data_IF_314486200267
#
_entry.id   IF_314486200267
#
_cell.length_a   1.000
_cell.length_b   1.000
_cell.length_c   1.000
_cell.angle_alpha   90.00
_cell.angle_beta   90.00
_cell.angle_gamma   90.00
#
_symmetry.space_group_name_H-M   'P 1'
#
loop_
_entity.id
_entity.type
_entity.pdbx_description
1 polymer ?
#
# COMPACT_ATOMS: atom_id res chain seq x y z
N UNK A 1 -15.41 25.95 13.48
CA UNK A 1 -16.71 24.86 12.92
C UNK A 1 -15.74 23.93 12.88
N UNK A 2 -16.82 22.67 13.41
CA UNK A 2 -16.21 21.30 13.07
C UNK A 2 -16.09 20.98 11.21
N UNK A 3 -14.90 20.80 10.96
CA UNK A 3 -14.89 20.24 9.45
C UNK A 3 -15.98 19.63 8.64
N UNK A 4 -16.48 19.66 7.77
CA UNK A 4 -17.29 18.98 7.01
C UNK A 4 -16.57 18.02 5.89
N UNK A 5 -17.03 16.69 6.42
CA UNK A 5 -16.35 16.07 4.65
C UNK A 5 -17.40 15.43 4.33
N UNK A 6 -17.22 14.93 2.72
CA UNK A 6 -17.85 14.70 2.22
C UNK A 6 -18.80 13.47 2.40
N UNK A 7 -18.03 12.56 2.17
CA UNK A 7 -18.21 11.43 2.46
C UNK A 7 -17.89 10.66 3.81
N UNK A 8 -16.98 10.76 4.78
CA UNK A 8 -16.53 10.37 5.71
C UNK A 8 -17.01 10.34 7.17
N UNK A 9 -17.64 9.46 7.96
CA UNK A 9 -18.82 9.05 8.85
C UNK A 9 -17.69 10.14 9.83
N UNK A 10 -18.47 10.91 11.24
CA UNK A 10 -17.24 10.97 12.34
C UNK A 10 -16.92 9.64 12.70
N UNK A 11 -17.30 8.81 12.59
CA UNK A 11 -16.73 7.12 13.14
C UNK A 11 -15.67 7.01 12.37
N UNK A 12 -15.71 7.22 11.48
CA UNK A 12 -14.78 6.77 9.95
C UNK A 12 -13.67 7.42 10.48
N UNK A 13 -13.61 8.80 10.52
CA UNK A 13 -12.81 10.08 10.69
C UNK A 13 -12.11 9.25 12.06
N UNK A 14 -12.70 9.17 13.42
CA UNK A 14 -12.45 8.78 14.41
C UNK A 14 -11.16 7.34 14.08
N UNK A 15 -11.74 6.19 13.82
CA UNK A 15 -11.28 5.44 13.48
C UNK A 15 -9.64 5.76 12.68
N UNK A 16 -9.90 6.49 11.56
CA UNK A 16 -8.62 7.07 10.91
C UNK A 16 -7.72 7.40 11.78
N UNK A 17 -8.04 8.06 12.55
CA UNK A 17 -7.31 8.78 13.37
C UNK A 17 -6.54 8.36 14.39
N UNK A 18 -6.84 7.19 15.04
CA UNK A 18 -6.62 6.45 16.02
C UNK A 18 -6.13 5.01 15.34
N UNK A 19 -6.57 4.51 14.55
CA UNK A 19 -5.74 3.30 13.47
C UNK A 19 -5.06 3.46 12.52
N UNK A 20 -4.96 4.78 11.70
CA UNK A 20 -4.49 5.29 10.60
C UNK A 20 -4.86 4.09 9.21
N UNK A 21 -6.08 3.66 9.14
CA UNK A 21 -6.90 3.19 8.05
C UNK A 21 -8.64 3.10 8.56
N UNK A 22 -8.76 2.54 7.26
CA UNK A 22 -10.37 2.70 6.95
C UNK A 22 -10.43 1.56 5.90
N UNK A 23 -11.98 0.97 5.92
CA UNK A 23 -12.49 0.20 4.72
C UNK A 23 -13.35 0.99 4.35
N UNK A 24 -13.53 1.07 2.81
CA UNK A 24 -14.70 1.67 2.34
C UNK A 24 -15.75 0.32 1.59
N UNK A 25 -16.64 -0.23 2.26
CA UNK A 25 -17.43 -1.40 1.84
C UNK A 25 -18.28 -1.01 0.13
N UNK A 26 -18.25 -1.75 -0.06
CA UNK A 26 -18.85 -1.64 -1.63
C UNK A 26 -18.22 -0.69 -2.50
N UNK A 27 -16.83 0.03 -2.73
CA UNK A 27 -16.73 1.18 -3.40
C UNK A 27 -16.71 0.65 -4.92
N UNK A 28 -16.72 -0.41 -5.27
CA UNK A 28 -17.34 -0.76 -6.78
C UNK A 28 -18.17 -1.97 -6.66
N UNK A 29 -18.71 -2.47 -7.82
CA UNK A 29 -19.52 -3.48 -8.27
C UNK A 29 -18.47 -4.69 -8.27
N UNK A 30 -19.30 -6.19 -8.10
CA UNK A 30 -18.37 -7.00 -8.42
C UNK A 30 -18.66 -7.37 -10.03
N UNK A 31 -19.66 -6.46 -10.84
CA UNK A 31 -19.42 -6.87 -12.27
C UNK A 31 -18.62 -6.01 -12.96
N UNK A 32 -17.78 -4.75 -12.21
CA UNK A 32 -16.70 -4.07 -12.38
C UNK A 32 -15.71 -4.83 -12.14
N UNK A 33 -15.64 -5.68 -11.14
CA UNK A 33 -14.49 -6.51 -10.88
C UNK A 33 -14.21 -7.60 -11.30
N UNK A 34 -15.59 -8.09 -12.03
CA UNK A 34 -15.04 -9.45 -12.87
C UNK A 34 -15.01 -8.83 -14.53
N UNK A 35 -15.32 -7.74 -14.83
CA UNK A 35 -14.84 -7.50 -16.23
C UNK A 35 -13.17 -7.02 -16.20
N UNK A 36 -12.95 -6.55 -14.92
CA UNK A 36 -11.27 -6.45 -14.78
C UNK A 36 -10.44 -7.58 -14.57
N UNK A 37 -10.84 -8.73 -13.93
CA UNK A 37 -10.38 -9.61 -14.26
C UNK A 37 -10.75 -10.80 -14.84
N UNK A 38 -11.33 -10.31 -16.08
CA UNK A 38 -11.77 -11.31 -16.94
C UNK A 38 -10.62 -12.20 -17.48
N UNK A 39 -9.42 -11.38 -18.32
CA UNK A 39 -7.99 -11.96 -18.70
C UNK A 39 -6.82 -12.51 -17.90
N UNK A 40 -7.69 -12.45 -16.49
CA UNK A 40 -6.95 -12.52 -15.08
C UNK A 40 -5.79 -14.60 -15.28
N UNK A 41 -6.75 -15.40 -15.61
CA UNK A 41 -5.46 -16.09 -15.76
C UNK A 41 -5.11 -16.61 -17.34
N UNK A 42 -5.71 -15.64 -18.00
CA UNK A 42 -4.87 -15.68 -19.64
C UNK A 42 -3.52 -15.13 -19.05
N UNK A 43 -4.08 -14.24 -18.43
CA UNK A 43 -2.22 -13.00 -18.53
C UNK A 43 -1.52 -14.03 -17.36
N UNK A 44 -1.63 -14.71 -16.66
CA UNK A 44 -1.08 -15.39 -15.26
C UNK A 44 -0.25 -16.68 -16.16
N UNK A 45 -1.03 -16.75 -17.57
CA UNK A 45 -0.44 -18.18 -18.34
C UNK A 45 -0.64 -19.75 -17.30
N UNK A 46 -2.20 -19.40 -16.57
CA UNK A 46 -2.42 -20.64 -15.41
C UNK A 46 -3.88 -20.67 -16.13
N UNK A 47 -4.50 -22.00 -15.40
CA UNK A 47 -5.83 -22.89 -15.32
C UNK A 47 -6.17 -22.36 -14.06
N UNK A 48 -7.24 -21.79 -13.86
CA UNK A 48 -7.90 -21.75 -12.52
C UNK A 48 -8.85 -22.80 -11.97
N UNK A 49 -8.74 -24.27 -12.77
CA UNK A 49 -9.44 -25.22 -12.45
C UNK A 49 -8.25 -26.09 -12.35
N UNK A 50 -6.45 -25.87 -12.32
CA UNK A 50 -6.11 -26.84 -12.55
C UNK A 50 -4.71 -26.19 -11.33
N UNK A 51 -4.43 -26.38 -10.07
CA UNK A 51 -3.97 -26.14 -9.54
C UNK A 51 -2.18 -26.51 -9.59
N UNK A 52 -2.01 -27.39 -10.28
CA UNK A 52 -0.94 -27.68 -10.79
C UNK A 52 -0.47 -26.88 -11.72
N UNK A 53 -1.08 -25.93 -12.02
CA UNK A 53 -0.38 -24.96 -13.10
C UNK A 53 0.01 -23.37 -12.69
N UNK A 54 0.02 -23.63 -11.06
CA UNK A 54 0.12 -22.39 -9.98
C UNK A 54 1.46 -22.63 -9.74
N UNK A 55 2.21 -22.51 -10.56
CA UNK A 55 3.56 -22.17 -10.20
C UNK A 55 4.23 -20.98 -9.56
N UNK A 56 3.63 -20.22 -9.18
CA UNK A 56 3.87 -19.20 -8.45
C UNK A 56 3.40 -18.84 -7.47
N UNK A 57 3.88 -18.30 -5.66
CA UNK A 57 3.12 -18.02 -4.82
C UNK A 57 2.21 -16.97 -5.18
N UNK A 58 3.00 -15.93 -5.68
CA UNK A 58 2.38 -14.41 -5.70
C UNK A 58 3.02 -13.85 -6.77
N UNK A 59 2.33 -12.92 -7.27
CA UNK A 59 2.55 -12.40 -9.19
C UNK A 59 2.43 -10.86 -9.18
N UNK A 60 2.97 -10.74 -9.22
CA UNK A 60 2.52 -8.72 -9.56
C UNK A 60 2.54 -8.53 -10.76
N UNK A 61 1.71 -8.26 -11.22
CA UNK A 61 1.34 -8.15 -12.59
C UNK A 61 1.42 -6.98 -13.21
N UNK A 62 1.75 -6.94 -14.49
CA UNK A 62 2.11 -5.58 -15.08
C UNK A 62 0.81 -4.84 -15.44
N UNK A 63 0.33 -3.30 -15.62
CA UNK A 63 -0.76 -2.50 -15.64
C UNK A 63 -1.01 -2.96 -17.58
N UNK A 64 -1.88 -2.97 -17.66
CA UNK A 64 -2.76 -2.95 -19.12
C UNK A 64 -3.76 -2.03 -19.42
N UNK A 65 -4.14 -1.59 -18.72
CA UNK A 65 -5.74 -0.97 -18.63
C UNK A 65 -5.90 0.51 -17.52
N UNK A 66 -5.93 1.33 -17.75
CA UNK A 66 -6.49 2.82 -16.50
C UNK A 66 -8.00 2.80 -17.04
N UNK A 67 -8.48 3.30 -15.59
CA UNK A 67 -10.26 4.21 -15.60
C UNK A 67 -9.81 5.13 -14.44
N UNK A 68 -10.32 6.09 -14.38
CA UNK A 68 -10.07 7.04 -13.25
C UNK A 68 -11.38 6.64 -12.35
N UNK A 69 -10.66 6.75 -11.38
CA UNK A 69 -11.07 6.29 -10.35
C UNK A 69 -12.64 7.34 -9.53
N UNK A 70 -12.80 7.90 -9.86
CA UNK A 70 -13.89 9.22 -9.86
C UNK A 70 -15.39 7.80 -10.07
N UNK A 71 -15.34 7.59 -12.00
CA UNK A 71 -15.73 6.53 -12.72
C UNK A 71 -16.02 5.28 -11.95
N UNK A 72 -14.83 4.28 -11.49
CA UNK A 72 -14.57 3.20 -10.88
C UNK A 72 -14.99 2.80 -9.62
N UNK A 73 -14.69 3.63 -8.58
CA UNK A 73 -14.55 3.69 -6.92
C UNK A 73 -15.16 5.24 -6.54
N UNK A 74 -16.87 5.04 -7.18
CA UNK A 74 -16.75 6.87 -6.31
C UNK A 74 -16.52 7.18 -5.08
N UNK A 75 -17.01 6.16 -4.18
CA UNK A 75 -17.38 6.04 -2.46
C UNK A 75 -15.54 6.44 -2.09
N UNK A 76 -14.96 5.70 -3.05
CA UNK A 76 -13.12 5.63 -2.60
C UNK A 76 -12.66 6.72 -2.65
N UNK A 77 -13.38 7.39 -4.07
CA UNK A 77 -12.67 8.40 -4.51
C UNK A 77 -12.81 9.86 -3.69
N UNK A 78 -14.39 10.01 -3.13
CA UNK A 78 -14.66 10.80 -2.30
C UNK A 78 -14.22 10.65 -0.60
N UNK A 79 -14.09 9.17 -0.51
CA UNK A 79 -13.22 9.04 0.80
C UNK A 79 -11.91 9.62 1.23
N UNK A 80 -11.13 9.09 -0.26
CA UNK A 80 -9.90 9.61 -0.61
C UNK A 80 -9.68 11.10 -0.61
N UNK A 81 -10.49 11.91 -1.12
CA UNK A 81 -10.14 13.55 -1.19
C UNK A 81 -10.95 13.67 0.49
N UNK A 82 -11.41 13.40 1.28
CA UNK A 82 -11.49 13.77 2.79
C UNK A 82 -10.49 13.62 3.07
N UNK A 83 -9.56 12.10 3.02
CA UNK A 83 -8.66 11.76 3.82
C UNK A 83 -6.85 12.99 3.59
N UNK A 84 -7.31 13.33 2.35
CA UNK A 84 -5.90 13.78 1.98
C UNK A 84 -6.36 15.85 2.00
N UNK A 85 -7.66 16.03 2.20
CA UNK A 85 -8.04 17.23 2.43
C UNK A 85 -8.43 18.41 1.11
N UNK A 86 -9.13 17.72 0.11
CA UNK A 86 -9.36 18.12 -1.12
C UNK A 86 -8.59 17.65 -2.28
N UNK A 87 -9.64 17.63 -3.50
CA UNK A 87 -9.08 17.06 -4.64
C UNK A 87 -7.82 18.08 -5.15
N UNK A 88 -7.77 19.25 -4.80
CA UNK A 88 -6.79 20.20 -5.52
C UNK A 88 -5.18 19.90 -4.98
N UNK A 89 -5.02 19.11 -3.96
CA UNK A 89 -4.09 19.14 -3.36
C UNK A 89 -3.39 17.42 -3.86
N UNK A 90 -4.71 16.56 -4.52
CA UNK A 90 -4.17 15.33 -5.48
C UNK A 90 -3.64 15.31 -6.55
N UNK A 91 -2.29 14.47 -6.77
CA UNK A 91 -1.74 14.93 -7.94
C UNK A 91 -2.81 14.23 -9.03
N UNK A 92 -2.90 14.87 -10.31
CA UNK A 92 -3.23 13.94 -11.04
C UNK A 92 -3.39 12.93 -11.71
N UNK A 93 -2.22 12.19 -11.23
CA UNK A 93 -1.96 10.68 -11.89
C UNK A 93 -3.11 9.98 -11.19
N UNK A 94 -2.55 10.55 -9.87
CA UNK A 94 -3.39 9.47 -8.89
C UNK A 94 -5.13 9.60 -9.29
N UNK A 95 -5.44 9.76 -9.71
CA UNK A 95 -7.02 10.13 -10.23
C UNK A 95 -7.39 8.82 -11.03
N UNK A 96 -6.46 8.12 -11.08
CA UNK A 96 -6.39 6.69 -12.43
C UNK A 96 -6.08 5.31 -11.25
N UNK A 97 -6.99 4.46 -11.79
CA UNK A 97 -6.63 2.77 -11.12
C UNK A 97 -5.95 2.23 -12.19
N UNK A 98 -4.90 1.56 -12.08
CA UNK A 98 -5.04 0.33 -13.37
C UNK A 98 -4.74 -1.34 -12.75
N UNK A 99 -5.02 -2.23 -13.72
CA UNK A 99 -5.38 -3.68 -13.60
C UNK A 99 -4.00 -4.24 -13.50
N UNK A 100 -3.54 -3.22 -12.93
CA UNK A 100 -1.90 -4.03 -12.16
C UNK A 100 -1.63 -5.29 -10.91
N UNK A 101 -2.60 -5.91 -11.23
CA UNK A 101 -3.09 -7.35 -9.81
C UNK A 101 -2.00 -7.74 -9.40
N UNK A 102 -1.60 -7.87 -8.10
CA UNK A 102 -1.24 -8.05 -7.08
C UNK A 102 -1.70 -9.74 -6.53
N UNK A 103 -1.92 -10.94 -7.15
CA UNK A 103 -2.24 -11.89 -7.28
C UNK A 103 -1.44 -12.81 -5.88
N UNK A 104 -1.83 -13.54 -5.03
CA UNK A 104 -1.82 -14.43 -4.34
C UNK A 104 -2.46 -15.85 -4.57
N UNK A 105 -1.84 -16.94 -4.71
CA UNK A 105 -2.18 -18.14 -5.00
C UNK A 105 -1.92 -19.46 -3.73
N UNK A 106 -0.80 -18.82 -2.97
CA UNK A 106 -0.65 -19.53 -2.08
C UNK A 106 0.26 -21.06 -2.62
N UNK A 107 0.52 -21.88 -1.84
CA UNK A 107 1.64 -23.31 -2.23
C UNK A 107 1.07 -24.38 -1.82
N UNK A 108 1.16 -25.19 -2.22
CA UNK A 108 0.75 -26.80 -2.12
C UNK A 108 1.39 -27.08 -0.05
N UNK A 109 2.21 -26.89 0.21
CA UNK A 109 2.98 -27.01 1.21
C UNK A 109 2.03 -25.88 2.70
N UNK A 110 1.35 -24.90 1.88
CA UNK A 110 0.91 -23.97 2.52
C UNK A 110 -0.45 -24.82 2.93
N UNK A 111 -1.24 -25.18 1.87
CA UNK A 111 -2.77 -26.05 1.65
C UNK A 111 -2.90 -26.86 2.92
N UNK A 112 -1.02 -27.59 3.53
CA UNK A 112 -1.43 -28.62 3.97
C UNK A 112 -0.89 -28.41 5.67
N UNK A 113 -0.44 -27.12 5.54
CA UNK A 113 0.10 -26.87 6.64
C UNK A 113 -0.90 -26.39 7.89
N UNK A 114 -0.74 -27.31 9.13
CA UNK A 114 -1.48 -27.24 10.03
C UNK A 114 -0.85 -26.51 10.90
N UNK A 115 -0.11 -25.70 11.15
CA UNK A 115 0.08 -24.32 12.10
C UNK A 115 0.50 -22.95 11.17
N UNK A 116 0.20 -21.60 11.64
CA UNK A 116 0.40 -20.30 11.14
C UNK A 116 0.86 -19.85 11.28
N UNK A 117 2.05 -19.02 10.65
CA UNK A 117 3.04 -18.53 11.31
C UNK A 117 2.15 -17.18 11.94
N UNK A 118 2.68 -16.45 13.13
CA UNK A 118 2.22 -15.62 14.12
C UNK A 118 2.39 -14.47 13.21
N UNK A 119 1.69 -13.04 13.38
CA UNK A 119 1.44 -12.02 12.13
C UNK A 119 3.66 -11.10 12.56
N UNK A 120 3.54 -11.27 13.84
CA UNK A 120 5.02 -10.52 14.02
C UNK A 120 6.11 -11.23 13.89
N UNK A 121 5.83 -12.53 13.23
CA UNK A 121 6.87 -13.49 13.21
C UNK A 121 6.67 -13.84 11.24
N UNK A 122 6.31 -13.00 10.95
CA UNK A 122 6.01 -12.95 9.54
C UNK A 122 6.91 -12.38 8.70
N UNK A 123 7.78 -12.45 7.81
CA UNK A 123 8.62 -11.88 7.10
C UNK A 123 8.39 -10.58 5.95
N UNK A 124 8.78 -9.70 5.70
CA UNK A 124 8.30 -8.27 4.09
C UNK A 124 7.48 -7.72 5.44
N UNK A 125 7.51 -7.62 6.46
CA UNK A 125 6.91 -6.59 6.74
C UNK A 125 7.84 -4.55 5.98
N UNK A 126 6.77 -4.04 5.53
CA UNK A 126 7.59 -3.22 4.82
C UNK A 126 6.29 -1.54 5.03
N UNK A 127 6.87 -0.47 4.78
CA UNK A 127 6.16 0.61 3.99
C UNK A 127 6.49 0.48 2.50
N UNK A 128 5.14 0.65 1.62
CA UNK A 128 5.23 1.11 0.39
C UNK A 128 6.27 2.04 -0.34
N UNK A 129 6.56 2.38 -1.14
CA UNK A 129 7.51 3.41 -2.16
C UNK A 129 8.59 3.27 -2.64
N UNK A 130 9.06 1.91 -3.35
CA UNK A 130 10.45 1.63 -3.97
C UNK A 130 10.56 2.31 -4.99
N UNK A 131 10.18 3.90 -5.42
CA UNK A 131 9.81 4.39 -6.05
C UNK A 131 10.78 6.19 -5.94
N UNK A 132 10.97 6.54 -4.87
CA UNK A 132 11.28 7.90 -3.79
C UNK A 132 11.98 7.58 -2.87
N UNK A 133 12.63 8.79 -2.67
CA UNK A 133 13.36 8.88 -1.07
C UNK A 133 12.18 9.28 -0.43
N UNK A 134 12.25 8.39 1.07
CA UNK A 134 11.26 9.00 1.96
C UNK A 134 11.67 10.00 2.74
N UNK A 135 10.31 10.89 2.99
CA UNK A 135 10.87 11.52 4.35
C UNK A 135 9.43 11.69 4.60
N UNK A 136 9.72 12.22 5.72
CA UNK A 136 8.16 12.30 6.62
C UNK A 136 6.91 12.77 6.26
N UNK A 137 7.02 14.13 5.08
CA UNK A 137 5.87 14.39 4.20
C UNK A 137 6.04 14.19 3.08
N UNK A 138 6.51 12.76 2.61
CA UNK A 138 6.71 12.79 1.32
C UNK A 138 5.46 12.97 0.41
N UNK A 139 5.14 13.52 -0.60
CA UNK A 139 4.12 13.70 -1.69
C UNK A 139 4.09 12.63 -2.66
N UNK A 140 4.78 12.04 -2.34
CA UNK A 140 4.69 10.51 -4.19
C UNK A 140 4.19 9.93 -3.62
N UNK A 141 3.59 9.10 -2.01
CA UNK A 141 2.78 8.50 -1.91
C UNK A 141 1.89 8.67 -0.64
N UNK A 142 0.79 9.81 -0.24
CA UNK A 142 -0.36 10.11 0.13
C UNK A 142 -1.10 9.54 1.03
N UNK A 143 -1.35 8.23 0.40
CA UNK A 143 -2.18 6.92 0.65
C UNK A 143 -1.67 5.81 0.44
N UNK A 144 -2.05 4.60 0.67
CA UNK A 144 -1.74 3.31 0.94
C UNK A 144 -3.56 2.57 0.33
N UNK A 145 -3.93 2.47 -0.98
CA UNK A 145 -4.75 2.22 -1.49
C UNK A 145 -5.04 0.54 -1.98
N UNK A 146 -5.71 -0.11 -1.53
CA UNK A 146 -6.16 -1.89 -1.77
C UNK A 146 -7.51 -2.12 -1.70
N UNK A 147 -7.59 -1.93 -3.16
CA UNK A 147 -8.89 -2.19 -4.01
C UNK A 147 -8.95 -4.12 -3.63
N UNK A 148 -10.25 -4.42 -3.20
CA UNK A 148 -10.15 -5.69 -3.34
C UNK A 148 -11.19 -6.66 -4.67
N UNK A 149 -10.09 -7.60 -5.30
CA UNK A 149 -10.87 -7.85 -6.38
C UNK A 149 -11.47 -9.33 -6.47
N UNK A 150 -10.83 -10.29 -5.47
CA UNK A 150 -11.44 -11.67 -4.92
C UNK A 150 -11.72 -11.23 -3.50
N UNK A 151 -13.08 -12.00 -3.04
CA UNK A 151 -13.26 -12.35 -1.38
C UNK A 151 -12.28 -12.54 -0.72
N UNK A 152 -11.60 -12.04 0.11
CA UNK A 152 -10.29 -12.39 1.23
C UNK A 152 -10.97 -13.12 2.69
N UNK A 153 -10.72 -14.13 3.03
CA UNK A 153 -11.40 -14.86 4.05
C UNK A 153 -10.07 -14.96 5.07
N UNK A 154 -10.01 -15.29 6.56
CA UNK A 154 -9.17 -15.30 6.96
C UNK A 154 -7.65 -16.36 6.71
N UNK A 155 -6.76 -16.05 6.87
CA UNK A 155 -5.92 -16.95 6.47
C UNK A 155 -5.66 -17.45 5.23
N UNK A 156 -6.46 -16.51 4.18
CA UNK A 156 -6.36 -16.64 2.52
C UNK A 156 -5.77 -15.24 1.71
N UNK A 157 -4.00 -15.22 2.38
CA UNK A 157 -3.32 -14.35 2.15
C UNK A 157 -3.66 -13.23 1.88
N UNK A 158 -4.11 -12.35 2.73
CA UNK A 158 -4.87 -11.16 3.17
C UNK A 158 -3.66 -10.32 3.33
N UNK A 159 -3.69 -8.97 3.04
CA UNK A 159 -2.33 -8.22 4.10
C UNK A 159 -2.77 -7.99 5.45
N UNK A 160 -1.50 -8.00 6.52
CA UNK A 160 -1.33 -8.05 7.36
C UNK A 160 -1.01 -6.28 7.61
N UNK A 161 -1.34 -6.09 8.66
CA UNK A 161 -0.84 -4.30 9.19
C UNK A 161 -0.91 -4.30 10.78
N UNK A 162 0.25 -2.90 10.94
CA UNK A 162 0.64 -2.90 12.32
C UNK A 162 0.12 -1.61 12.64
N UNK A 163 -0.94 -0.98 13.39
CA UNK A 163 -1.27 0.20 13.19
C UNK A 163 -0.21 0.75 14.49
N UNK A 164 -0.25 0.64 15.50
CA UNK A 164 1.04 0.96 16.32
C UNK A 164 2.69 0.97 15.70
N UNK A 165 2.55 0.29 14.45
CA UNK A 165 4.19 -0.12 14.05
C UNK A 165 3.92 1.69 13.51
N UNK A 166 3.31 2.35 12.46
CA UNK A 166 3.13 3.63 12.05
C UNK A 166 3.78 4.72 12.74
N UNK A 167 3.63 4.58 14.35
CA UNK A 167 4.22 5.25 15.08
C UNK A 167 5.87 5.45 15.18
N UNK A 168 6.29 4.15 14.94
CA UNK A 168 7.54 3.62 14.60
C UNK A 168 7.91 4.63 13.00
N UNK A 169 7.65 4.10 12.59
CA UNK A 169 8.01 4.95 11.07
C UNK A 169 7.65 6.06 10.91
N UNK A 170 6.85 7.21 11.62
CA UNK A 170 6.78 8.51 11.51
C UNK A 170 7.77 8.88 12.86
N UNK A 171 8.64 8.29 13.66
CA UNK A 171 9.39 9.10 14.37
C UNK A 171 10.81 8.72 13.83
N UNK A 172 11.09 7.30 13.13
CA UNK A 172 12.10 7.49 12.06
C UNK A 172 11.90 8.15 11.29
N UNK A 173 11.30 9.00 10.38
CA UNK A 173 11.10 9.42 9.50
C UNK A 173 11.74 10.92 9.98
N UNK A 174 11.53 11.47 11.18
CA UNK A 174 11.03 12.73 11.79
C UNK A 174 12.77 13.07 11.90
N UNK A 175 13.38 12.14 12.32
CA UNK A 175 14.85 11.69 12.83
C UNK A 175 15.77 12.31 11.65
N UNK A 176 15.31 11.26 10.36
CA UNK A 176 16.04 11.15 9.47
C UNK A 176 15.68 12.21 8.43
N UNK A 177 16.18 13.59 8.26
CA UNK A 177 15.71 14.78 7.67
C UNK A 177 16.21 14.40 6.37
N UNK A 178 17.57 14.30 5.92
CA UNK A 178 18.08 13.37 5.19
C UNK A 178 17.40 12.45 3.88
N UNK A 179 16.49 12.09 4.62
CA UNK A 179 15.40 10.73 3.81
C UNK A 179 16.15 9.72 4.31
N UNK A 180 15.67 8.79 3.62
CA UNK A 180 15.39 7.74 3.83
C UNK A 180 15.33 6.52 2.27
N UNK A 181 16.46 5.90 1.90
CA UNK A 181 15.69 4.86 0.60
C UNK A 181 15.68 4.01 0.41
N UNK A 182 14.28 3.42 -0.43
CA UNK A 182 13.58 2.70 -0.64
C UNK A 182 14.19 1.02 -0.61
N UNK A 183 15.32 0.95 -1.48
CA UNK A 183 16.76 0.42 -2.19
C UNK A 183 17.02 -0.58 -1.12
N UNK A 184 16.26 -1.74 -0.82
CA UNK A 184 16.76 -2.29 0.51
C UNK A 184 15.97 -2.22 2.01
N UNK A 185 15.27 -0.80 1.96
CA UNK A 185 15.13 -0.21 2.70
C UNK A 185 15.99 0.86 3.65
N UNK A 186 17.31 0.54 3.18
CA UNK A 186 18.72 0.88 3.91
C UNK A 186 18.68 2.60 4.02
N UNK A 187 18.32 3.01 4.94
CA UNK A 187 19.12 4.51 5.06
C UNK A 187 20.53 4.67 4.77
N UNK A 188 20.36 5.70 3.42
CA UNK A 188 21.63 6.14 2.92
C UNK A 188 21.54 7.12 3.49
N UNK A 189 22.21 8.20 4.30
CA UNK A 189 23.30 9.60 4.51
C UNK A 189 23.17 9.55 2.89
N UNK A 190 23.05 10.52 2.27
CA UNK A 190 23.46 11.06 0.61
C UNK A 190 24.55 11.12 0.85
N UNK A 191 25.90 10.88 1.63
CA UNK A 191 26.96 11.16 1.58
C UNK A 191 27.45 9.60 2.00
N UNK A 192 27.02 8.61 2.34
CA UNK A 192 28.14 7.48 2.24
C UNK A 192 27.61 6.32 1.04
N UNK A 193 28.82 5.86 0.78
CA UNK A 193 29.14 4.86 -0.20
C UNK A 193 27.94 3.80 -0.04
N UNK A 194 27.02 3.35 -0.77
CA UNK A 194 26.10 2.28 -0.26
C UNK A 194 27.47 0.63 -0.18
N UNK A 195 26.82 0.19 1.19
CA UNK A 195 27.25 -0.94 1.60
C UNK A 195 25.74 -2.19 1.09
N UNK A 196 26.26 -2.85 0.26
CA UNK A 196 25.21 -4.08 -0.66
C UNK A 196 24.84 -5.19 0.44
N UNK A 197 25.46 -5.01 1.90
CA UNK A 197 24.67 -5.86 2.76
C UNK A 197 23.91 -5.08 3.56
N UNK A 198 22.77 -5.53 3.61
CA UNK A 198 21.66 -5.17 5.03
C UNK A 198 21.79 -5.64 6.49
N UNK A 199 22.72 -6.70 6.58
CA UNK A 199 23.30 -6.91 7.95
C UNK A 199 24.38 -6.06 8.61
N UNK A 200 24.89 -4.96 7.64
CA UNK A 200 25.74 -4.47 7.92
C UNK A 200 25.40 -3.03 8.42
N UNK A 201 24.43 -2.32 7.77
CA UNK A 201 23.36 -1.24 8.08
C UNK A 201 22.46 -1.21 8.95
N UNK A 202 22.60 -0.69 10.15
CA UNK A 202 21.53 -0.48 11.29
C UNK A 202 20.13 0.23 10.86
N UNK A 203 20.52 0.73 9.74
CA UNK A 203 18.98 1.80 9.42
C UNK A 203 17.92 1.25 9.46
N UNK A 204 17.13 1.76 8.53
CA UNK A 204 15.38 1.31 8.25
C UNK A 204 15.42 -0.20 8.68
N UNK A 205 16.57 -0.75 8.08
CA UNK A 205 15.71 -2.71 8.52
C UNK A 205 15.70 -2.85 9.81
N UNK A 206 16.54 -2.20 11.00
CA UNK A 206 16.84 -2.66 12.05
C UNK A 206 15.14 -2.26 12.81
N UNK A 207 14.41 -1.14 11.98
CA UNK A 207 12.62 -0.77 12.40
C UNK A 207 12.48 -1.68 11.90
N UNK A 208 12.41 -2.29 10.73
CA UNK A 208 11.36 -3.23 10.41
C UNK A 208 11.46 -4.60 10.85
N UNK A 209 12.55 -4.87 11.12
CA UNK A 209 13.28 -6.05 12.34
C UNK A 209 12.34 -5.91 13.58
N UNK A 210 12.05 -5.12 14.11
CA UNK A 210 11.17 -4.00 15.29
C UNK A 210 9.86 -4.05 15.51
N UNK A 211 9.44 -5.34 13.94
CA UNK A 211 7.94 -5.45 13.95
C UNK A 211 7.51 -6.23 14.75
N UNK A 212 8.66 -6.98 15.61
CA UNK A 212 8.65 -7.55 17.14
C UNK A 212 8.11 -6.93 18.43
N UNK A 213 8.42 -5.58 18.36
CA UNK A 213 7.74 -4.47 19.42
C UNK A 213 6.37 -4.09 19.43
N UNK A 214 5.83 -4.34 18.21
CA UNK A 214 4.41 -4.61 17.93
C UNK A 214 3.77 -5.24 18.51
N UNK A 215 2.16 -4.89 18.42
CA UNK A 215 0.97 -5.66 19.35
C UNK A 215 -0.19 -5.75 18.85
N UNK A 216 -0.76 -4.37 18.17
CA UNK A 216 -1.52 -4.97 17.35
C UNK A 216 -1.03 -5.19 15.97
N UNK A 217 -1.67 -5.94 15.45
CA UNK A 217 -1.85 -6.59 14.26
C UNK A 217 -2.99 -6.82 13.56
N UNK A 218 -3.79 -6.38 12.50
CA UNK A 218 -4.87 -6.66 11.78
C UNK A 218 -4.95 -7.38 9.95
N UNK A 219 -5.54 -8.28 10.30
CA UNK A 219 -5.54 -8.90 8.76
C UNK A 219 -6.44 -8.40 7.75
N UNK A 220 -6.53 -7.47 7.16
CA UNK A 220 -7.65 -7.31 6.00
C UNK A 220 -8.00 -7.63 5.29
N UNK A 221 -9.06 -8.87 5.98
CA UNK A 221 -10.20 -9.77 5.21
C UNK A 221 -11.21 -8.57 4.54
N UNK A 222 -11.51 -8.85 3.88
CA UNK A 222 -13.18 -8.03 2.84
C UNK A 222 -13.57 -8.79 1.68
N UNK A 223 -14.33 -8.11 1.32
CA UNK A 223 -15.23 -8.85 0.20
C UNK A 223 -14.97 -7.90 -1.54
N UNK A 224 -15.36 -8.74 -2.20
CA UNK A 224 -15.51 -7.82 -3.57
C UNK A 224 -15.88 -6.98 -3.50
N UNK A 225 -15.11 -5.59 -4.38
CA UNK A 225 -15.69 -4.28 -4.34
C UNK A 225 -15.09 -3.13 -3.38
N UNK A 226 -14.69 -3.73 -2.26
CA UNK A 226 -13.84 -3.41 -0.60
C UNK A 226 -12.86 -2.38 -1.50
N UNK A 227 -12.38 -1.63 -0.35
CA UNK A 227 -11.45 -0.77 -0.82
C UNK A 227 -10.57 -0.91 0.66
N UNK A 228 -9.53 -0.51 0.92
CA UNK A 228 -8.81 -0.44 2.15
C UNK A 228 -8.02 0.96 2.08
N UNK A 229 -8.20 2.03 3.17
CA UNK A 229 -7.34 3.36 2.65
C UNK A 229 -6.99 3.33 3.49
N UNK A 230 -5.16 3.25 3.84
CA UNK A 230 -4.64 3.38 4.88
C UNK A 230 -3.57 4.71 4.54
N UNK A 231 -2.76 5.36 5.96
CA UNK A 231 -2.08 6.01 5.80
C UNK A 231 -0.65 5.47 5.45
N UNK A 232 -0.14 6.65 4.34
CA UNK A 232 1.50 6.13 3.81
C UNK A 232 2.21 5.55 4.74
N UNK A 233 2.46 5.35 5.91
CA UNK A 233 3.48 4.92 6.78
C UNK A 233 2.99 3.84 7.80
N UNK A 234 1.74 3.41 7.35
CA UNK A 234 1.29 2.01 7.58
C UNK A 234 1.97 0.92 7.63
N UNK A 235 2.94 0.32 8.19
CA UNK A 235 3.17 -1.09 8.48
C UNK A 235 2.49 -2.13 7.90
N UNK A 236 3.12 -2.79 6.83
CA UNK A 236 2.41 -3.80 6.55
C UNK A 236 2.90 -5.04 5.62
N UNK A 237 2.24 -6.50 5.47
CA UNK A 237 2.84 -7.26 4.80
C UNK A 237 2.04 -8.06 4.35
N UNK A 238 2.32 -8.98 3.04
CA UNK A 238 1.67 -9.91 2.32
C UNK A 238 1.59 -10.92 3.05
N UNK A 239 0.27 -11.90 3.84
CA UNK A 239 0.46 -13.12 4.44
C UNK A 239 0.39 -14.44 3.38
N UNK A 240 0.53 -15.50 4.14
CA UNK A 240 0.98 -16.72 3.38
C UNK A 240 -1.08 -17.12 3.08
N UNK A 241 -0.55 -17.48 2.00
CA UNK A 241 -2.18 -18.00 1.82
C UNK A 241 -2.20 -19.12 1.60
N UNK A 242 -2.95 -19.75 3.00
CA UNK A 242 -3.10 -21.42 3.47
C UNK A 242 -4.42 -21.75 2.97
N UNK A 243 -5.65 -20.90 2.30
CA UNK A 243 -6.68 -21.29 2.29
C UNK A 243 -6.81 -21.75 0.48
N UNK A 244 -5.42 -21.07 -0.46
CA UNK A 244 -5.19 -21.75 -1.68
C UNK A 244 -6.57 -21.50 -2.53
N UNK A 245 -6.93 -20.32 -1.87
CA UNK A 245 -8.12 -19.20 -2.71
C UNK A 245 -7.55 -18.12 -3.60
N UNK A 246 -7.40 -17.83 -4.49
CA UNK A 246 -7.07 -17.03 -5.14
C UNK A 246 -6.95 -15.67 -4.39
N UNK A 247 -6.23 -14.60 -3.81
CA UNK A 247 -6.68 -13.45 -3.44
C UNK A 247 -6.09 -12.59 -4.61
N UNK A 248 -7.01 -11.14 -4.90
CA UNK A 248 -6.69 -10.88 -6.14
C UNK A 248 -6.75 -9.33 -5.58
N UNK A 249 -5.90 -8.25 -5.42
CA UNK A 249 -5.83 -6.84 -4.91
C UNK A 249 -4.74 -6.10 -5.86
N UNK A 250 -4.87 -4.59 -6.17
CA UNK A 250 -3.90 -3.93 -6.85
C UNK A 250 -3.95 -2.86 -5.78
N UNK A 251 -2.73 -2.26 -5.74
CA UNK A 251 -2.08 -0.95 -4.31
C UNK A 251 -1.80 0.17 -5.61
N UNK A 252 -2.51 0.67 -5.93
CA UNK A 252 -2.29 1.98 -6.47
C UNK A 252 -1.88 3.40 -5.85
N UNK A 253 -0.84 3.78 -6.43
CA UNK A 253 -0.53 4.90 -5.15
C UNK A 253 -0.99 6.11 -5.69
N UNK A 254 -1.07 6.83 -4.89
CA UNK A 254 -2.22 8.28 -4.36
C UNK A 254 -0.76 9.52 -4.51
N UNK A 255 -0.68 10.22 -4.94
CA UNK A 255 0.25 11.15 -4.23
C UNK A 255 -0.57 12.76 -4.22
N UNK A 256 0.65 14.07 -3.88
CA UNK A 256 -0.16 14.55 -3.68
C UNK A 256 0.75 15.68 -4.49
N UNK A 257 -0.13 16.84 -5.08
CA UNK A 257 1.04 18.17 -5.93
C UNK A 257 2.04 18.63 -5.04
N UNK A 258 2.15 18.48 -3.34
CA UNK A 258 2.66 19.47 -2.86
C UNK A 258 3.15 18.35 -1.82
N UNK A 259 4.57 18.52 -1.00
CA UNK A 259 4.58 17.85 0.64
C UNK A 259 3.21 17.88 1.79
N UNK A 260 3.37 16.77 2.82
CA UNK A 260 2.56 17.43 3.49
C UNK A 260 3.33 18.42 4.24
N UNK A 261 2.40 19.19 5.15
CA UNK A 261 2.38 20.35 5.99
C UNK A 261 2.05 20.34 7.63
N UNK A 262 2.95 19.92 8.33
CA UNK A 262 2.53 19.60 8.89
C UNK A 262 3.15 21.18 10.44
N UNK A 263 2.85 22.15 9.90
CA UNK A 263 3.31 23.35 10.37
C UNK A 263 2.40 24.21 10.41
N UNK A 264 0.80 24.09 9.81
CA UNK A 264 -0.30 24.79 9.98
C UNK A 264 -0.65 26.02 10.83
N UNK A 265 -1.22 27.20 10.54
CA UNK A 265 -1.18 27.84 11.55
C UNK A 265 -2.78 27.56 12.37
N UNK A 266 -3.77 27.24 11.43
CA UNK A 266 -5.24 26.74 11.53
C UNK A 266 -5.27 25.39 11.79
N UNK A 267 -5.52 24.63 12.72
CA UNK A 267 -5.77 22.98 12.59
C UNK A 267 -6.83 22.69 11.78
N UNK A 268 -7.86 23.30 11.34
CA UNK A 268 -8.91 22.68 10.77
C UNK A 268 -8.41 22.98 9.00
N UNK A 269 -7.16 23.11 8.77
CA UNK A 269 -6.68 22.93 7.23
C UNK A 269 -5.61 21.67 7.31
N UNK A 270 -5.29 20.66 8.40
CA UNK A 270 -4.70 19.83 8.23
C UNK A 270 -5.78 18.86 7.67
N UNK A 271 -5.15 17.96 6.92
CA UNK A 271 -5.32 17.06 6.17
C UNK A 271 -6.03 15.69 7.73
N UNK A 272 -6.28 14.12 7.41
CA UNK A 272 -6.66 13.34 8.04
C UNK A 272 -5.46 12.72 8.46
N UNK A 273 -4.28 12.59 7.15
CA UNK A 273 -3.18 12.15 7.41
C UNK A 273 -2.57 12.76 8.00
N UNK A 274 -2.22 14.13 7.95
CA UNK A 274 -1.50 15.12 8.44
C UNK A 274 -1.77 14.95 10.18
N UNK A 275 -2.72 15.39 10.47
CA UNK A 275 -3.53 15.22 11.63
C UNK A 275 -2.86 13.43 12.54
N UNK A 276 -3.12 12.37 11.58
CA UNK A 276 -2.85 11.18 11.85
C UNK A 276 -0.97 11.13 12.89
N UNK A 277 -0.62 11.47 11.35
CA UNK A 277 1.40 11.40 11.67
C UNK A 277 1.65 12.65 13.10
N UNK A 278 1.13 13.47 12.92
CA UNK A 278 1.27 14.34 14.16
C UNK A 278 0.82 13.88 15.30
N UNK A 279 -0.42 13.20 15.62
CA UNK A 279 -0.88 11.99 16.88
C UNK A 279 0.30 11.34 16.91
N UNK A 280 0.77 10.51 15.69
CA UNK A 280 1.80 9.60 16.06
C UNK A 280 3.43 9.72 16.51
N UNK A 281 3.51 11.30 16.38
CA UNK A 281 4.60 11.69 16.83
C UNK A 281 4.69 12.28 18.23
N UNK A 282 3.52 12.67 18.86
CA UNK A 282 2.93 12.86 20.53
C UNK A 282 2.86 14.97 19.95
N UNK A 283 3.06 15.54 18.95
CA UNK A 283 2.99 16.48 18.85
C UNK A 283 1.80 17.32 17.82
N UNK A 284 1.47 18.57 18.42
CA UNK A 284 0.51 19.12 17.79
C UNK A 284 0.99 19.97 16.36
N UNK A 285 2.17 20.20 16.27
CA UNK A 285 3.05 20.91 15.39
C UNK A 285 4.45 20.21 15.13
N UNK A 286 4.54 20.36 13.67
CA UNK A 286 6.26 19.89 13.24
C UNK A 286 6.68 21.02 12.22
N UNK A 287 7.58 21.76 12.60
CA UNK A 287 8.72 21.63 11.58
C UNK A 287 9.42 21.13 11.02
N UNK A 288 8.93 20.20 9.65
CA UNK A 288 10.19 19.66 9.17
C UNK A 288 10.59 20.06 8.31
N UNK A 289 11.95 20.10 7.91
CA UNK A 289 12.46 20.41 6.01
C UNK A 289 13.53 19.53 6.09
N UNK A 290 13.27 18.48 4.78
CA UNK A 290 14.80 18.37 4.37
C UNK A 290 15.78 18.17 3.95
N UNK A 291 16.71 17.69 4.21
CA UNK A 291 18.06 18.44 4.02
C UNK A 291 18.73 18.37 3.08
N UNK A 292 18.04 17.08 2.56
CA UNK A 292 18.59 16.62 0.94
C UNK A 292 17.46 16.88 -0.12
N UNK A 293 17.71 16.95 -1.46
CA UNK A 293 16.97 17.04 -2.51
C UNK A 293 16.32 15.69 -2.85
N UNK A 294 14.71 15.98 -3.25
CA UNK A 294 14.06 14.95 -3.15
C UNK A 294 14.12 14.18 -4.68
N UNK A 295 14.28 13.26 -4.51
CA UNK A 295 14.97 12.50 -6.11
C UNK A 295 13.68 10.97 -6.26
N UNK A 296 13.68 10.88 -7.21
CA UNK A 296 12.87 9.95 -7.96
C UNK A 296 13.42 8.80 -7.68
N UNK A 297 13.62 7.55 -7.50
CA UNK A 297 14.20 5.75 -8.23
C UNK A 297 13.74 5.16 -9.23
N UNK A 298 14.18 4.92 -10.07
CA UNK A 298 13.54 3.41 -10.86
C UNK A 298 13.90 2.34 -10.01
N UNK A 299 12.80 1.62 -10.11
CA UNK A 299 13.06 0.29 -9.20
C UNK A 299 13.11 -0.94 -10.72
N UNK A 300 13.90 -1.92 -9.87
CA UNK A 300 14.21 -3.10 -11.11
C UNK A 300 12.97 -4.06 -11.27
N UNK A 301 12.24 -3.79 -10.74
CA UNK A 301 10.66 -4.36 -10.88
C UNK A 301 10.19 -3.55 -11.93
N UNK A 302 10.40 -2.69 -12.64
CA UNK A 302 9.68 -1.85 -13.43
C UNK A 302 10.04 -3.06 -14.60
N UNK A 303 11.41 -3.10 -14.96
CA UNK A 303 12.15 -4.11 -16.12
C UNK A 303 11.20 -5.41 -15.95
N UNK A 304 11.46 -5.56 -14.95
CA UNK A 304 10.43 -7.06 -15.01
C UNK A 304 9.27 -7.23 -15.56
N UNK A 305 8.50 -5.98 -14.88
CA UNK A 305 6.82 -6.06 -15.42
C UNK A 305 7.08 -5.70 -16.76
N UNK A 306 7.97 -4.96 -17.78
CA UNK A 306 7.73 -4.99 -18.79
C UNK A 306 7.59 -5.62 -19.80
N UNK A 307 8.83 -6.77 -19.40
CA UNK A 307 8.86 -8.53 -19.82
C UNK A 307 7.84 -9.32 -20.06
N UNK A 308 7.41 -9.16 -18.31
CA UNK A 308 6.20 -9.48 -17.95
C UNK A 308 4.81 -9.35 -19.14
N UNK A 309 4.49 -8.35 -19.47
CA UNK A 309 3.62 -7.74 -20.28
C UNK A 309 3.66 -7.85 -21.72
N UNK A 310 4.89 -8.08 -21.97
CA UNK A 310 5.33 -8.38 -23.25
C UNK A 310 4.14 -10.10 -23.72
N UNK A 311 4.93 -10.88 -23.06
CA UNK A 311 4.54 -12.42 -22.15
C UNK A 311 2.97 -12.36 -22.29
N UNK A 312 2.50 -12.15 -21.24
CA UNK A 312 0.91 -11.38 -21.15
C UNK A 312 0.08 -10.86 -22.52
N UNK A 313 0.85 -9.64 -23.01
CA UNK A 313 0.15 -9.60 -24.54
C UNK A 313 0.74 -10.63 -25.95
N UNK A 314 0.87 -11.80 -25.15
CA UNK A 314 1.68 -13.08 -26.65
C UNK A 314 0.14 -13.54 -26.25
N UNK A 315 -0.02 -14.23 -24.70
CA UNK A 315 -1.10 -14.87 -24.44
C UNK A 315 -2.55 -14.56 -24.61
N UNK A 316 -2.56 -12.62 -24.35
CA UNK A 316 -3.80 -12.73 -25.20
C UNK A 316 -4.36 -12.31 -26.31
N UNK A 317 -3.03 -12.73 -27.62
CA UNK A 317 -3.16 -12.81 -28.77
C UNK A 317 -3.30 -13.78 -29.53
N UNK A 318 -3.47 -15.00 -28.89
CA UNK A 318 -3.62 -15.61 -29.11
C UNK A 318 -5.07 -16.66 -28.46
N UNK A 319 -5.85 -15.88 -27.72
CA UNK A 319 -7.20 -15.87 -27.69
C UNK A 319 -7.85 -15.69 -28.96
N UNK A 320 -7.90 -14.92 -29.58
CA UNK A 320 -8.30 -14.46 -30.94
C UNK A 320 -7.77 -15.18 -31.68
#
# INVERSE_FOLDING_TARGET
>A
MPKTYEYLSPEQVAHFLEHGYIIIKGAFSEEKAAQWTANLWVRLGMDPGDKTTWTRERVHMPVHKRELVETFAPKAWAAIKDLLGGEERIDEHASTWGDSFIVNLGTDELEKATEFVHPRDMDNWHVDGDFFIHYLDSPEQALLVVPIFSNIAHNGGATYISPDGLELIARYLAEHPEGVTPVDLTLIPSTTPHTSNPEQDPGFWSHLKEIKRCSKFVELTGEVGDVVLMHPLMLHTASKNYLRVPRVITNPPVGLKQPFNFNREDEGEYSLVERKTLRALGVDRLEFRPTTERRRIVPERVKIQERMKQEEETRLRNLN
#
